data_IF_177404630125
#
_entry.id   IF_177404630125
#
_cell.length_a   1.000
_cell.length_b   1.000
_cell.length_c   1.000
_cell.angle_alpha   90.00
_cell.angle_beta   90.00
_cell.angle_gamma   90.00
#
_symmetry.space_group_name_H-M   'P 1'
#
loop_
_entity.id
_entity.type
_entity.pdbx_description
1 polymer ?
#
# COMPACT_ATOMS: atom_id res chain seq x y z
N UNK A 1 -8.57 40.97 -32.72
CA UNK A 1 -9.47 40.68 -31.76
C UNK A 1 -10.43 39.99 -31.95
N UNK A 2 -10.02 38.92 -31.02
CA UNK A 2 -10.89 37.30 -31.34
C UNK A 2 -12.18 38.45 -30.47
N UNK A 3 -13.39 37.69 -31.70
CA UNK A 3 -14.98 38.19 -30.66
C UNK A 3 -15.20 36.44 -29.72
N UNK A 4 -14.92 36.57 -28.92
CA UNK A 4 -15.09 35.69 -27.62
C UNK A 4 -16.76 35.76 -27.86
N UNK A 5 -17.85 34.95 -28.76
CA UNK A 5 -19.03 34.79 -28.95
C UNK A 5 -19.51 33.87 -27.25
N UNK A 6 -19.74 35.12 -26.39
CA UNK A 6 -21.16 34.78 -25.59
C UNK A 6 -22.10 34.01 -25.58
N UNK A 7 -22.06 32.55 -25.37
CA UNK A 7 -23.05 31.06 -25.58
C UNK A 7 -24.53 32.09 -25.13
N UNK A 8 -25.33 31.80 -25.38
CA UNK A 8 -26.82 32.60 -24.78
C UNK A 8 -26.96 31.53 -23.92
N UNK A 9 -27.84 32.26 -22.57
CA UNK A 9 -27.79 31.09 -21.37
C UNK A 9 -28.83 30.47 -21.78
N UNK A 10 -29.06 28.95 -21.44
CA UNK A 10 -29.89 27.94 -22.13
C UNK A 10 -30.69 28.08 -20.76
N UNK A 11 -32.64 28.18 -20.78
CA UNK A 11 -33.36 28.06 -19.77
C UNK A 11 -32.95 26.74 -18.56
N UNK A 12 -33.25 26.85 -17.62
CA UNK A 12 -32.66 25.75 -16.69
C UNK A 12 -33.15 24.04 -16.77
N UNK A 13 -34.47 24.37 -18.12
CA UNK A 13 -35.14 22.86 -18.52
C UNK A 13 -34.16 22.31 -19.72
N UNK A 14 -33.75 23.27 -20.43
CA UNK A 14 -32.33 22.75 -21.33
C UNK A 14 -31.20 22.13 -20.59
N UNK A 15 -30.56 22.30 -20.01
CA UNK A 15 -29.17 21.97 -18.54
C UNK A 15 -29.95 20.66 -18.07
N UNK A 16 -30.87 20.71 -17.40
CA UNK A 16 -31.36 19.20 -17.03
C UNK A 16 -31.20 18.05 -18.48
N UNK A 17 -32.45 18.17 -19.25
CA UNK A 17 -31.99 17.42 -20.37
C UNK A 17 -30.89 17.58 -21.37
N UNK A 18 -29.99 18.07 -20.94
CA UNK A 18 -28.23 17.38 -21.34
C UNK A 18 -27.82 16.70 -20.56
N UNK A 19 -27.92 16.85 -19.48
CA UNK A 19 -27.35 15.92 -18.17
C UNK A 19 -28.25 14.90 -18.45
N UNK A 20 -29.51 14.80 -18.12
CA UNK A 20 -29.58 13.51 -18.75
C UNK A 20 -29.35 12.35 -19.82
N UNK A 21 -29.63 13.20 -21.00
CA UNK A 21 -28.92 12.50 -22.11
C UNK A 21 -27.26 11.98 -22.12
N UNK A 22 -26.73 12.68 -21.13
CA UNK A 22 -25.03 12.44 -20.88
C UNK A 22 -25.27 11.28 -20.09
N UNK A 23 -25.83 11.43 -19.04
CA UNK A 23 -26.27 10.01 -17.88
C UNK A 23 -27.08 8.64 -18.84
N UNK A 24 -27.58 9.11 -19.66
CA UNK A 24 -28.07 8.04 -20.67
C UNK A 24 -26.85 7.10 -21.06
N UNK A 25 -26.03 7.74 -21.74
CA UNK A 25 -25.14 6.90 -22.03
C UNK A 25 -24.15 5.55 -21.00
N UNK A 26 -23.80 4.59 -21.84
CA UNK A 26 -22.71 3.34 -21.38
C UNK A 26 -21.83 3.82 -20.87
N UNK A 27 -20.89 4.98 -21.23
CA UNK A 27 -19.60 5.53 -21.06
C UNK A 27 -19.92 6.75 -21.15
N UNK A 28 -19.26 7.66 -20.28
CA UNK A 28 -19.19 9.16 -20.58
C UNK A 28 -17.71 8.90 -20.55
N UNK A 29 -17.08 10.21 -21.78
CA UNK A 29 -15.55 10.45 -21.93
C UNK A 29 -15.30 12.03 -21.53
N UNK A 30 -14.04 12.34 -21.78
CA UNK A 30 -13.39 14.05 -21.85
C UNK A 30 -14.36 14.50 -22.68
N UNK A 31 -14.72 14.21 -23.74
CA UNK A 31 -14.99 14.97 -24.81
C UNK A 31 -16.42 14.77 -24.64
N UNK A 32 -17.32 14.60 -23.72
CA UNK A 32 -18.35 14.56 -23.58
C UNK A 32 -18.83 15.62 -22.49
N UNK A 33 -17.61 15.72 -21.39
CA UNK A 33 -17.67 16.73 -20.55
C UNK A 33 -17.17 18.29 -21.18
N UNK A 34 -16.14 18.40 -21.75
CA UNK A 34 -15.38 19.02 -22.49
C UNK A 34 -16.02 20.00 -22.61
N UNK A 35 -17.50 19.97 -23.29
CA UNK A 35 -18.21 21.18 -23.54
C UNK A 35 -19.10 22.09 -22.58
N UNK A 36 -19.11 21.55 -21.65
CA UNK A 36 -20.11 21.84 -19.97
C UNK A 36 -19.45 23.41 -19.49
N UNK A 37 -20.53 23.75 -19.72
CA UNK A 37 -20.45 25.57 -18.39
C UNK A 37 -20.47 24.61 -16.77
N UNK A 38 -19.75 25.78 -16.55
CA UNK A 38 -19.38 25.74 -15.06
C UNK A 38 -20.73 25.02 -14.05
N UNK A 39 -21.89 25.92 -14.48
CA UNK A 39 -23.15 25.40 -14.34
C UNK A 39 -23.94 23.64 -14.37
N UNK A 40 -23.59 23.35 -15.92
CA UNK A 40 -23.86 22.04 -16.14
C UNK A 40 -22.61 21.45 -15.48
N UNK A 41 -21.59 21.37 -15.58
CA UNK A 41 -20.45 20.74 -14.35
C UNK A 41 -20.77 20.54 -13.11
N UNK A 42 -21.42 21.59 -12.26
CA UNK A 42 -22.15 21.65 -10.84
C UNK A 42 -23.09 20.45 -10.74
N UNK A 43 -24.02 21.04 -11.74
CA UNK A 43 -25.15 19.73 -11.90
C UNK A 43 -24.77 18.64 -12.08
N UNK A 44 -23.81 17.89 -13.14
CA UNK A 44 -23.69 16.58 -13.28
C UNK A 44 -22.87 16.10 -12.06
N UNK A 45 -21.55 17.10 -11.06
CA UNK A 45 -20.94 16.32 -9.96
C UNK A 45 -22.37 16.32 -9.11
N UNK A 46 -22.98 16.77 -8.84
CA UNK A 46 -24.01 16.57 -7.80
C UNK A 46 -25.24 15.20 -8.42
N UNK A 47 -25.36 15.29 -9.64
CA UNK A 47 -25.89 14.04 -9.96
C UNK A 47 -25.05 12.56 -9.92
N UNK A 48 -24.16 12.32 -10.36
CA UNK A 48 -23.26 11.66 -10.30
C UNK A 48 -22.87 11.21 -8.56
N UNK A 49 -23.02 12.44 -7.86
CA UNK A 49 -22.95 12.35 -6.76
C UNK A 49 -24.03 11.37 -5.66
N UNK A 50 -25.35 11.61 -5.90
CA UNK A 50 -26.49 11.05 -5.96
C UNK A 50 -26.76 10.12 -6.42
N UNK A 51 -26.08 9.55 -7.60
CA UNK A 51 -26.41 7.76 -8.39
C UNK A 51 -25.22 7.00 -7.71
N UNK A 52 -24.54 7.79 -6.90
CA UNK A 52 -23.33 6.98 -6.29
C UNK A 52 -23.27 6.92 -5.12
N UNK A 53 -24.54 7.67 -4.25
CA UNK A 53 -24.70 7.25 -3.17
C UNK A 53 -26.39 6.36 -2.99
N UNK A 54 -26.84 6.52 -3.88
CA UNK A 54 -28.23 5.53 -4.36
C UNK A 54 -27.26 4.16 -4.67
N UNK A 55 -26.61 3.75 -5.48
CA UNK A 55 -26.00 2.86 -5.73
C UNK A 55 -25.31 1.77 -5.02
N UNK A 56 -25.52 0.46 -5.27
CA UNK A 56 -24.55 -0.68 -4.24
C UNK A 56 -23.99 -1.29 -5.33
N UNK A 57 -23.32 -2.51 -4.82
CA UNK A 57 -22.38 -3.80 -5.32
C UNK A 57 -22.18 -3.70 -7.00
N UNK A 58 -22.94 -4.41 -7.58
CA UNK A 58 -22.42 -4.69 -9.07
C UNK A 58 -23.35 -3.05 -10.01
N UNK A 59 -24.55 -2.85 -9.08
CA UNK A 59 -24.62 -1.43 -9.58
C UNK A 59 -23.91 -0.23 -9.89
N UNK A 60 -23.30 -0.07 -8.37
CA UNK A 60 -22.38 0.56 -8.21
C UNK A 60 -20.95 0.78 -8.79
N UNK A 61 -20.18 -0.56 -9.36
CA UNK A 61 -19.44 -1.13 -10.13
C UNK A 61 -19.82 -0.25 -11.88
N UNK A 62 -20.56 -0.55 -11.80
CA UNK A 62 -20.95 -0.60 -13.55
C UNK A 62 -20.92 0.97 -13.66
N UNK A 63 -21.56 1.73 -12.33
CA UNK A 63 -21.67 3.36 -12.71
C UNK A 63 -19.76 3.69 -12.54
N UNK A 64 -19.32 3.57 -11.88
CA UNK A 64 -18.30 3.88 -11.68
C UNK A 64 -17.50 3.51 -12.69
N UNK A 65 -17.44 2.32 -13.60
CA UNK A 65 -16.71 2.31 -14.84
C UNK A 65 -17.21 2.96 -15.79
N UNK A 66 -18.40 3.49 -15.89
CA UNK A 66 -19.26 4.17 -16.80
C UNK A 66 -18.47 5.84 -16.92
N UNK A 67 -17.82 6.21 -15.36
CA UNK A 67 -17.96 7.78 -15.34
C UNK A 67 -15.91 7.81 -15.02
N UNK A 68 -15.69 6.40 -14.85
CA UNK A 68 -14.10 6.65 -14.34
C UNK A 68 -12.89 7.12 -15.72
N UNK A 69 -13.53 6.97 -17.11
CA UNK A 69 -12.35 8.25 -17.75
C UNK A 69 -12.68 9.97 -17.52
N UNK A 70 -13.54 10.12 -16.63
CA UNK A 70 -13.71 11.61 -16.43
C UNK A 70 -13.73 11.99 -15.07
N UNK A 71 -13.15 10.90 -14.20
CA UNK A 71 -12.80 10.91 -12.56
C UNK A 71 -11.53 11.35 -12.95
N UNK A 72 -11.45 12.63 -11.92
CA UNK A 72 -9.95 13.05 -11.46
C UNK A 72 -9.26 11.78 -10.53
N UNK A 73 -7.66 11.57 -10.60
CA UNK A 73 -7.21 10.59 -10.14
C UNK A 73 -7.35 11.35 -8.26
N UNK A 74 -7.07 12.51 -8.13
CA UNK A 74 -7.97 12.29 -6.40
C UNK A 74 -9.10 11.79 -6.43
N UNK A 75 -10.05 11.97 -7.11
CA UNK A 75 -10.96 11.39 -6.70
C UNK A 75 -11.20 9.65 -7.13
N UNK A 76 -10.44 9.07 -8.08
CA UNK A 76 -10.21 7.58 -7.60
C UNK A 76 -9.25 7.22 -6.74
N UNK A 77 -8.35 7.55 -5.87
CA UNK A 77 -7.52 7.48 -4.76
C UNK A 77 -8.79 7.78 -3.50
N UNK A 78 -9.27 8.78 -3.35
CA UNK A 78 -10.45 8.46 -2.42
C UNK A 78 -11.18 7.18 -2.19
N UNK A 79 -11.48 6.92 -3.63
CA UNK A 79 -12.60 5.96 -3.56
C UNK A 79 -12.00 4.58 -3.41
N UNK A 80 -10.49 4.40 -3.84
CA UNK A 80 -9.85 3.31 -2.95
C UNK A 80 -9.61 3.36 -1.99
N UNK A 81 -9.18 4.52 -1.21
CA UNK A 81 -9.30 5.12 0.63
C UNK A 81 -10.41 4.45 1.15
N UNK A 82 -11.75 4.84 0.78
CA UNK A 82 -12.95 5.06 1.39
C UNK A 82 -12.50 3.07 1.20
N UNK A 83 -12.91 2.10 0.34
CA UNK A 83 -13.33 1.10 -0.15
C UNK A 83 -11.76 0.37 0.78
N UNK A 84 -10.54 0.74 0.88
CA UNK A 84 -9.51 0.34 1.83
C UNK A 84 -10.33 0.25 3.08
N UNK A 85 -10.91 1.28 3.85
CA UNK A 85 -11.08 1.40 5.07
C UNK A 85 -12.32 0.91 5.20
N UNK A 86 -13.25 0.93 4.36
CA UNK A 86 -14.71 -0.36 4.40
C UNK A 86 -14.43 -1.55 4.90
N UNK A 87 -13.16 -1.80 3.89
CA UNK A 87 -12.73 -3.51 4.00
C UNK A 87 -12.20 -3.82 5.36
N UNK A 88 -10.94 -2.47 5.71
CA UNK A 88 -10.17 -3.26 7.18
C UNK A 88 -10.77 -3.17 7.98
N UNK A 89 -12.05 -2.54 8.11
CA UNK A 89 -13.29 -2.17 9.37
C UNK A 89 -14.21 -3.81 9.21
N UNK A 90 -14.49 -3.91 8.48
CA UNK A 90 -15.43 -4.76 8.07
C UNK A 90 -14.71 -6.50 8.57
N UNK A 91 -13.17 -6.70 8.25
CA UNK A 91 -12.04 -7.41 8.59
C UNK A 91 -12.09 -7.79 10.18
N UNK A 92 -11.82 -6.66 10.67
CA UNK A 92 -11.72 -6.01 12.08
C UNK A 92 -12.53 -6.48 12.93
N UNK A 93 -13.50 -5.79 12.36
CA UNK A 93 -15.06 -6.44 13.19
C UNK A 93 -15.57 -7.64 13.35
N UNK A 94 -15.43 -8.48 11.86
CA UNK A 94 -15.43 -10.10 12.08
C UNK A 94 -14.61 -10.68 12.46
N UNK A 95 -13.68 -10.18 12.70
CA UNK A 95 -12.12 -11.27 13.55
C UNK A 95 -12.76 -11.10 15.04
N UNK A 96 -13.16 -9.82 15.33
CA UNK A 96 -13.57 -9.62 16.92
C UNK A 96 -14.77 -10.18 17.40
N UNK A 97 -16.37 -10.94 16.20
CA UNK A 97 -17.07 -11.02 16.72
C UNK A 97 -17.06 -12.54 16.28
N UNK A 98 -16.13 -13.41 15.44
CA UNK A 98 -15.91 -14.49 15.37
C UNK A 98 -14.61 -15.20 15.28
N UNK A 99 -13.70 -14.61 16.12
CA UNK A 99 -12.48 -15.32 15.85
C UNK A 99 -11.98 -15.71 14.85
N UNK A 100 -12.44 -15.71 13.33
CA UNK A 100 -11.99 -16.39 11.66
C UNK A 100 -12.03 -15.04 10.89
N UNK A 101 -11.28 -15.44 10.32
CA UNK A 101 -10.93 -14.18 8.37
C UNK A 101 -12.34 -14.37 8.55
N UNK A 102 -13.18 -13.38 7.77
CA UNK A 102 -13.99 -13.42 7.08
C UNK A 102 -13.70 -13.88 5.05
N UNK A 103 -14.77 -14.15 4.34
CA UNK A 103 -14.92 -14.38 3.33
C UNK A 103 -14.70 -13.48 2.59
N UNK A 104 -14.26 -13.24 0.80
CA UNK A 104 -14.98 -12.03 0.27
C UNK A 104 -16.14 -11.89 0.10
N UNK A 105 -17.32 -12.94 0.41
CA UNK A 105 -18.55 -12.47 0.52
C UNK A 105 -19.10 -12.26 1.16
N UNK A 106 -18.27 -12.50 2.72
CA UNK A 106 -19.02 -11.78 3.64
C UNK A 106 -18.49 -10.41 3.95
N UNK A 107 -17.55 -10.14 3.57
CA UNK A 107 -17.23 -8.34 3.82
C UNK A 107 -17.65 -7.71 2.57
N UNK A 108 -18.11 -8.07 1.17
CA UNK A 108 -18.67 -7.33 0.31
C UNK A 108 -20.23 -7.41 0.91
N UNK A 109 -21.14 -8.27 1.18
CA UNK A 109 -22.35 -8.42 1.93
C UNK A 109 -22.28 -7.43 2.96
N UNK A 110 -21.41 -6.87 3.66
CA UNK A 110 -20.98 -5.70 5.30
C UNK A 110 -20.75 -4.61 4.49
N UNK A 111 -20.06 -4.40 3.55
CA UNK A 111 -19.62 -3.38 3.28
C UNK A 111 -20.22 -2.43 1.96
N UNK A 112 -21.14 -3.37 1.55
CA UNK A 112 -22.19 -2.89 -0.11
C UNK A 112 -21.04 -2.96 -1.07
N UNK A 113 -19.99 -2.90 -0.94
CA UNK A 113 -19.13 -3.12 -1.92
C UNK A 113 -19.05 -4.23 -3.00
N UNK A 114 -19.26 -4.34 -4.39
CA UNK A 114 -19.04 -5.79 -4.97
C UNK A 114 -18.03 -6.84 -4.52
N UNK A 115 -18.33 -7.67 -4.44
CA UNK A 115 -17.24 -8.94 -4.43
C UNK A 115 -15.49 -8.84 -5.38
N UNK A 116 -16.30 -8.37 -6.54
CA UNK A 116 -15.37 -8.11 -7.66
C UNK A 116 -14.06 -7.39 -7.12
N UNK A 117 -14.92 -6.51 -6.77
CA UNK A 117 -14.09 -4.90 -6.24
C UNK A 117 -13.01 -5.17 -4.75
N UNK A 118 -14.06 -5.95 -3.89
CA UNK A 118 -13.65 -6.74 -2.86
C UNK A 118 -11.91 -7.59 -3.20
N UNK A 119 -12.76 -8.66 -4.07
CA UNK A 119 -11.12 -9.29 -4.82
C UNK A 119 -9.84 -8.78 -5.27
N UNK A 120 -10.09 -7.76 -6.33
CA UNK A 120 -9.55 -6.63 -6.53
C UNK A 120 -8.47 -5.65 -5.52
N UNK A 121 -9.30 -5.41 -5.07
CA UNK A 121 -8.53 -4.28 -3.88
C UNK A 121 -7.57 -5.13 -3.28
N UNK A 122 -8.07 -6.14 -2.19
CA UNK A 122 -7.26 -7.37 -1.31
C UNK A 122 -5.78 -7.76 -2.50
N UNK A 123 -6.55 -7.86 -3.73
CA UNK A 123 -4.98 -8.62 -4.59
C UNK A 123 -4.08 -7.49 -4.92
N UNK A 124 -4.39 -6.20 -5.26
CA UNK A 124 -3.42 -5.40 -5.98
C UNK A 124 -3.48 -4.32 -4.75
N UNK A 125 -3.72 -4.05 -3.26
CA UNK A 125 -3.19 -3.75 -2.44
C UNK A 125 -1.99 -2.88 -2.22
N UNK A 126 -0.94 -4.24 -2.52
CA UNK A 126 0.52 -3.83 -1.71
C UNK A 126 0.64 -2.83 -3.22
N UNK A 127 0.37 -2.62 -4.20
CA UNK A 127 0.65 -1.98 -5.60
C UNK A 127 0.16 -0.46 -6.05
N UNK A 128 -1.17 -0.19 -5.08
CA UNK A 128 -1.43 0.63 -4.95
C UNK A 128 -0.51 2.27 -4.06
N UNK A 129 -0.66 3.38 -4.82
CA UNK A 129 0.43 4.68 -4.70
C UNK A 129 -0.20 5.01 -2.73
N UNK A 130 -1.10 4.86 -2.81
CA UNK A 130 -2.09 5.28 -1.64
C UNK A 130 -1.54 4.10 -0.64
N UNK A 131 -1.09 2.95 -1.01
CA UNK A 131 -1.00 1.84 0.10
C UNK A 131 0.94 1.80 0.57
N UNK A 132 1.32 2.73 -0.62
CA UNK A 132 2.89 3.40 0.15
C UNK A 132 2.75 4.72 0.70
N UNK A 133 1.73 5.80 0.49
CA UNK A 133 1.90 6.67 1.08
C UNK A 133 1.40 6.88 2.66
N UNK A 134 0.67 5.49 3.33
CA UNK A 134 0.20 5.04 4.28
C UNK A 134 1.49 4.32 5.08
N UNK A 135 2.47 3.94 4.28
CA UNK A 135 3.28 2.61 5.22
C UNK A 135 4.13 4.14 5.58
N UNK A 136 4.14 5.33 4.84
CA UNK A 136 5.12 6.45 5.03
C UNK A 136 4.76 7.32 5.90
N UNK A 137 3.06 7.60 6.22
CA UNK A 137 2.90 8.21 7.53
C UNK A 137 3.34 7.14 8.99
N UNK A 138 3.09 5.80 8.62
CA UNK A 138 3.32 4.58 9.83
C UNK A 138 4.70 4.75 10.35
N UNK A 139 5.56 4.82 9.21
CA UNK A 139 6.61 5.26 9.21
C UNK A 139 7.34 6.29 10.40
N UNK A 140 6.64 7.85 9.53
CA UNK A 140 6.52 8.99 10.13
C UNK A 140 6.22 9.09 11.53
N UNK A 141 5.48 7.99 12.30
CA UNK A 141 4.85 7.89 13.41
C UNK A 141 5.58 7.14 14.16
N UNK A 142 6.91 7.04 13.73
CA UNK A 142 7.58 5.20 14.26
C UNK A 142 8.45 6.70 15.31
N UNK A 143 8.50 7.79 15.23
CA UNK A 143 9.41 8.40 16.58
C UNK A 143 8.65 8.45 17.63
N UNK A 144 7.21 8.75 17.64
CA UNK A 144 6.26 8.69 18.82
C UNK A 144 6.26 7.65 19.52
N UNK A 145 6.15 6.30 18.80
CA UNK A 145 6.34 4.67 19.56
C UNK A 145 7.64 4.91 19.80
N UNK A 146 8.91 5.03 19.51
CA UNK A 146 9.86 5.11 20.09
C UNK A 146 10.16 6.33 21.48
N UNK A 147 9.48 7.30 21.45
CA UNK A 147 9.56 8.04 22.34
C UNK A 147 8.62 7.63 24.25
N UNK A 148 7.33 6.96 23.64
CA UNK A 148 6.96 5.95 24.12
C UNK A 148 7.42 4.70 24.84
N UNK A 149 8.61 4.32 24.21
CA UNK A 149 9.18 3.00 24.42
C UNK A 149 10.40 3.82 25.42
N UNK A 150 10.60 4.93 25.36
CA UNK A 150 12.03 5.46 25.88
C UNK A 150 11.63 6.08 27.13
N UNK A 151 9.83 6.35 26.98
CA UNK A 151 9.31 6.57 28.63
C UNK A 151 9.21 5.15 29.71
N UNK A 152 8.67 4.51 28.90
CA UNK A 152 8.62 3.02 29.63
C UNK A 152 10.01 2.77 30.20
N UNK A 153 11.15 2.87 29.21
CA UNK A 153 12.64 2.17 29.97
C UNK A 153 12.75 3.07 30.94
N UNK A 154 12.33 4.65 30.77
CA UNK A 154 12.72 5.51 32.14
C UNK A 154 12.32 5.46 33.24
N UNK A 155 11.16 4.47 33.38
CA UNK A 155 10.23 4.02 34.37
C UNK A 155 10.74 2.68 34.78
N UNK A 156 11.56 1.95 34.34
CA UNK A 156 12.04 0.84 35.17
C UNK A 156 11.93 -0.43 34.18
N UNK A 157 11.10 0.02 32.93
CA UNK A 157 10.80 -1.53 32.17
C UNK A 157 12.00 -1.81 31.10
N UNK A 158 12.47 -2.95 31.54
CA UNK A 158 13.83 -2.68 30.86
C UNK A 158 13.54 -3.91 29.53
N UNK A 159 12.88 -4.42 29.30
CA UNK A 159 12.18 -5.03 27.99
C UNK A 159 11.80 -3.50 27.22
N UNK A 160 11.50 -2.43 27.88
CA UNK A 160 11.61 -1.29 27.02
C UNK A 160 12.72 -0.44 26.48
N UNK A 161 13.53 -0.64 27.91
CA UNK A 161 15.10 -0.51 27.42
C UNK A 161 15.83 -1.14 26.74
N UNK A 162 15.45 -2.26 26.54
CA UNK A 162 16.13 -3.06 25.50
C UNK A 162 15.72 -2.90 23.88
N UNK A 163 14.12 -2.85 23.44
CA UNK A 163 13.90 -2.48 22.48
C UNK A 163 14.43 -1.06 22.19
N UNK A 164 14.08 0.13 22.93
CA UNK A 164 14.44 1.55 22.98
C UNK A 164 16.13 1.11 22.01
N UNK A 165 17.29 0.25 22.81
CA UNK A 165 18.26 0.29 21.87
C UNK A 165 18.28 -0.17 21.16
N UNK A 166 17.59 -1.51 21.08
CA UNK A 166 17.63 -2.05 19.79
C UNK A 166 17.18 -1.25 18.30
N UNK A 167 16.25 -0.29 18.71
CA UNK A 167 16.12 0.77 17.87
C UNK A 167 16.78 1.52 17.26
N UNK A 168 17.35 2.17 18.58
CA UNK A 168 18.24 3.38 18.03
C UNK A 168 19.60 2.83 17.75
N UNK A 169 19.87 1.38 18.10
CA UNK A 169 21.41 1.14 17.37
C UNK A 169 21.22 0.46 16.49
N UNK A 170 20.07 0.37 15.45
CA UNK A 170 19.87 0.15 14.21
C UNK A 170 19.45 1.32 13.53
N UNK A 171 19.06 2.18 13.93
CA UNK A 171 19.14 3.86 13.36
C UNK A 171 21.10 3.89 12.75
N UNK A 172 21.88 3.34 13.97
CA UNK A 172 23.36 3.48 13.12
C UNK A 172 23.79 2.60 12.06
N UNK A 173 22.62 1.24 11.35
CA UNK A 173 22.74 0.72 10.07
C UNK A 173 22.32 0.98 9.52
N UNK A 174 22.56 1.79 8.27
CA UNK A 174 21.80 2.01 7.20
C UNK A 174 21.55 0.79 6.40
N UNK A 175 20.55 0.35 6.04
CA UNK A 175 20.35 -0.82 5.17
C UNK A 175 20.98 -0.77 3.74
N UNK A 176 21.91 -0.98 3.70
CA UNK A 176 22.64 -1.56 2.59
C UNK A 176 22.13 -3.09 2.03
N UNK A 177 20.65 -2.93 0.98
CA UNK A 177 20.46 -3.81 0.32
C UNK A 177 19.72 -5.22 1.42
N UNK A 178 18.78 -5.16 0.92
CA UNK A 178 17.40 -6.56 1.28
C UNK A 178 18.20 -8.18 0.89
N UNK A 179 18.21 -8.52 1.91
CA UNK A 179 18.78 -9.85 2.10
C UNK A 179 19.87 -10.95 3.55
N UNK A 180 19.32 -10.95 4.38
CA UNK A 180 19.83 -12.17 4.79
C UNK A 180 20.67 -11.65 5.48
N UNK A 181 20.74 -11.52 7.08
CA UNK A 181 21.78 -11.78 8.18
C UNK A 181 21.08 -12.44 9.36
N UNK A 182 20.78 -13.22 9.25
CA UNK A 182 20.54 -14.33 10.05
C UNK A 182 21.56 -15.16 10.26
N UNK A 183 22.53 -15.54 11.18
CA UNK A 183 23.44 -16.16 10.96
C UNK A 183 24.26 -16.69 9.91
N UNK A 184 25.94 -16.14 10.14
CA UNK A 184 27.16 -16.53 10.51
C UNK A 184 28.08 -16.30 11.40
N UNK A 185 28.53 -17.26 12.71
CA UNK A 185 29.56 -16.77 12.96
C UNK A 185 30.63 -16.90 12.20
N UNK A 186 31.36 -15.92 11.28
CA UNK A 186 32.30 -16.50 10.61
C UNK A 186 33.68 -17.14 11.50
N UNK A 187 33.75 -18.36 11.09
CA UNK A 187 34.46 -19.43 11.72
C UNK A 187 35.66 -19.82 11.14
N UNK A 188 36.46 -18.45 10.64
CA UNK A 188 37.74 -18.19 10.11
C UNK A 188 38.99 -17.83 10.99
N UNK A 189 40.22 -18.07 10.81
CA UNK A 189 41.17 -17.28 11.04
C UNK A 189 41.82 -16.75 10.01
N UNK A 190 41.97 -15.70 10.28
CA UNK A 190 42.72 -14.89 9.33
C UNK A 190 44.24 -14.41 10.18
N UNK A 191 45.19 -15.02 9.28
CA UNK A 191 46.57 -14.06 9.51
C UNK A 191 47.40 -13.71 8.67
N UNK A 192 47.69 -12.65 8.48
CA UNK A 192 48.04 -12.06 7.10
C UNK A 192 48.19 -12.33 5.81
N UNK A 193 46.65 -12.30 6.05
CA UNK A 193 45.79 -12.38 4.70
C UNK A 193 45.60 -13.70 4.30
N UNK A 194 46.08 -14.58 5.10
CA UNK A 194 45.87 -16.40 4.90
C UNK A 194 44.64 -16.46 5.43
N UNK A 195 43.55 -16.94 4.29
CA UNK A 195 42.05 -17.56 5.53
C UNK A 195 41.76 -18.71 5.47
N UNK A 196 41.89 -19.34 6.99
CA UNK A 196 41.64 -20.54 6.59
C UNK A 196 40.42 -20.85 7.16
N UNK A 197 39.45 -21.52 6.12
CA UNK A 197 38.06 -21.93 6.12
C UNK A 197 37.91 -23.70 6.17
N UNK A 198 36.99 -24.19 6.06
CA UNK A 198 36.25 -25.34 5.82
C UNK A 198 36.60 -25.34 4.49
N UNK A 199 35.45 -24.62 3.89
CA UNK A 199 35.47 -24.80 2.90
C UNK A 199 37.03 -24.57 1.82
N UNK A 200 38.00 -23.79 1.82
CA UNK A 200 39.19 -24.12 1.80
C UNK A 200 39.79 -25.45 1.99
N UNK A 201 39.54 -25.90 3.21
CA UNK A 201 40.07 -27.35 3.26
C UNK A 201 39.60 -28.19 2.61
N UNK A 202 38.30 -28.00 2.39
CA UNK A 202 37.42 -29.33 1.81
C UNK A 202 37.88 -29.56 0.32
N UNK A 203 38.37 -28.14 -0.46
CA UNK A 203 38.93 -28.06 -1.54
C UNK A 203 40.36 -28.65 -1.98
N UNK A 204 41.35 -28.82 -0.58
CA UNK A 204 42.40 -29.74 -0.77
C UNK A 204 42.40 -30.90 -1.20
N UNK A 205 43.47 -31.52 -1.79
CA UNK A 205 43.81 -33.03 -1.69
C UNK A 205 43.78 -33.73 -0.70
N UNK A 206 43.62 -35.00 -0.42
CA UNK A 206 44.80 -35.87 0.37
C UNK A 206 46.00 -35.52 1.08
N UNK A 207 46.89 -35.45 -0.24
CA UNK A 207 48.25 -35.06 -0.33
C UNK A 207 48.79 -33.71 0.10
N UNK A 208 47.49 -32.86 0.14
CA UNK A 208 48.05 -31.24 0.72
C UNK A 208 47.50 -31.34 2.00
N UNK A 209 46.62 -31.84 2.18
CA UNK A 209 45.92 -32.02 3.80
C UNK A 209 47.18 -32.69 4.60
N UNK A 210 47.78 -33.52 4.45
CA UNK A 210 48.66 -34.48 4.81
C UNK A 210 50.08 -33.70 5.01
N UNK A 211 50.51 -32.49 3.86
CA UNK A 211 51.30 -31.59 3.66
C UNK A 211 51.24 -30.57 5.29
N UNK A 212 49.83 -30.46 5.15
CA UNK A 212 49.71 -29.42 6.55
C UNK A 212 49.35 -29.79 7.98
N UNK A 213 49.23 -31.57 7.77
CA UNK A 213 49.39 -32.00 9.50
C UNK A 213 50.82 -31.98 9.76
N UNK A 214 51.54 -31.86 8.53
CA UNK A 214 52.81 -32.63 8.91
C UNK A 214 53.85 -31.58 9.51
N UNK A 215 53.50 -30.16 9.08
CA UNK A 215 54.02 -28.80 8.84
C UNK A 215 53.35 -28.53 10.64
N UNK A 216 51.79 -28.32 10.98
CA UNK A 216 51.68 -28.51 12.29
C UNK A 216 52.30 -29.55 13.19
N UNK A 217 52.13 -30.58 12.79
CA UNK A 217 52.76 -31.79 14.12
C UNK A 217 54.55 -31.71 14.21
N UNK A 218 54.95 -30.86 13.35
CA UNK A 218 56.55 -30.79 13.12
C UNK A 218 56.54 -29.93 14.07
N UNK A 219 55.71 -29.15 14.82
CA UNK A 219 55.78 -27.76 15.28
C UNK A 219 55.74 -27.55 16.99
N UNK A 220 54.80 -28.73 17.62
CA UNK A 220 54.19 -29.17 18.21
C UNK A 220 55.64 -30.03 19.31
#
# INVERSE_FOLDING_TARGET
MAKTKTRPSMPLSGIIQKIEKLLARERITPADVGGLSEQEKTLLENKLSEILQGSKDTERDRFLEKIEPVMQEDTKNDLWERNHMLISNAIARHLQQHAVMPTKNQIARETGISRQTVAGHIKEYKEHPEFAAEIEQFKFMSHSVLGMVFKRASEGDIRAAKLYFEMVGSIGEQPAGAGNKLNAQNNYIQINNTILSQENLDSLTAEQLRQIENIISSRG
#
